data_IF_214245083486
#
_entry.id   IF_214245083486
#
_cell.length_a   1.000
_cell.length_b   1.000
_cell.length_c   1.000
_cell.angle_alpha   90.00
_cell.angle_beta   90.00
_cell.angle_gamma   90.00
#
_symmetry.space_group_name_H-M   'P 1'
#
loop_
_entity.id
_entity.type
_entity.pdbx_description
1 polymer ?
#
# COMPACT_ATOMS: atom_id res chain seq x y z
N UNK A 1 84.69 10.15 -25.88
CA UNK A 1 83.16 9.75 -26.63
C UNK A 1 83.14 8.63 -26.04
N UNK A 2 84.02 7.13 -25.97
CA UNK A 2 84.14 6.10 -25.84
C UNK A 2 83.48 5.43 -24.24
N UNK A 3 83.55 6.62 -23.10
CA UNK A 3 83.06 7.05 -21.74
C UNK A 3 81.82 7.61 -22.23
N UNK A 4 81.27 8.30 -22.64
CA UNK A 4 80.11 9.08 -22.73
C UNK A 4 79.66 7.88 -23.59
N UNK A 5 79.87 6.99 -24.57
CA UNK A 5 78.83 5.86 -25.51
C UNK A 5 78.81 4.77 -24.32
N UNK A 6 79.48 4.41 -23.27
CA UNK A 6 79.51 3.57 -22.37
C UNK A 6 77.98 3.99 -21.10
N UNK A 7 78.25 5.36 -20.86
CA UNK A 7 77.54 5.63 -19.91
C UNK A 7 75.91 6.18 -20.60
N UNK A 8 76.01 6.35 -21.85
CA UNK A 8 74.94 6.21 -22.74
C UNK A 8 74.27 4.82 -22.82
N UNK A 9 74.90 3.93 -23.36
CA UNK A 9 74.28 2.53 -23.17
C UNK A 9 73.70 2.04 -21.70
N UNK A 10 74.55 2.47 -20.79
CA UNK A 10 73.81 1.62 -19.22
C UNK A 10 72.66 2.64 -19.24
N UNK A 11 72.57 3.78 -19.28
CA UNK A 11 70.99 4.90 -19.49
C UNK A 11 70.46 4.27 -19.94
N UNK A 12 70.27 3.63 -21.09
CA UNK A 12 69.34 3.41 -21.96
C UNK A 12 68.54 1.76 -21.72
N UNK A 13 69.84 1.05 -21.06
CA UNK A 13 69.74 -0.71 -20.65
C UNK A 13 68.79 0.04 -18.92
N UNK A 14 68.87 1.29 -18.12
CA UNK A 14 68.23 1.51 -17.24
C UNK A 14 66.96 1.28 -17.60
N UNK A 15 66.67 2.96 -18.28
CA UNK A 15 65.24 3.50 -19.38
C UNK A 15 64.23 1.98 -19.65
N UNK A 16 64.83 1.28 -20.08
CA UNK A 16 64.08 -0.22 -20.89
C UNK A 16 63.71 -0.96 -19.75
N UNK A 17 64.74 -1.05 -18.69
CA UNK A 17 64.20 -1.81 -17.63
C UNK A 17 63.37 -1.14 -16.54
N UNK A 18 63.66 0.15 -16.18
CA UNK A 18 62.55 0.67 -15.39
C UNK A 18 60.78 0.58 -16.30
N UNK A 19 60.77 1.18 -17.69
CA UNK A 19 60.05 1.12 -18.75
C UNK A 19 59.49 -0.22 -18.55
N UNK A 20 60.07 -1.86 -18.43
CA UNK A 20 59.64 -2.74 -18.28
C UNK A 20 58.52 -2.92 -17.05
N UNK A 21 59.52 -2.82 -15.85
CA UNK A 21 58.70 -2.96 -14.39
C UNK A 21 57.61 -1.95 -13.87
N UNK A 22 57.27 -0.52 -14.71
CA UNK A 22 56.63 0.35 -14.72
C UNK A 22 55.06 -0.49 -15.61
N UNK A 23 55.67 -1.01 -16.32
CA UNK A 23 54.27 -1.23 -17.76
C UNK A 23 53.76 -2.77 -17.03
N UNK A 24 54.67 -3.89 -16.24
CA UNK A 24 54.50 -4.83 -15.52
C UNK A 24 53.62 -4.24 -14.44
N UNK A 25 54.35 -3.70 -13.44
CA UNK A 25 53.30 -2.79 -12.45
C UNK A 25 52.04 -2.54 -12.68
N UNK A 26 51.52 -1.96 -13.66
CA UNK A 26 50.35 -1.03 -14.65
C UNK A 26 49.53 -2.03 -14.62
N UNK A 27 49.86 -3.26 -15.01
CA UNK A 27 48.92 -4.50 -15.53
C UNK A 27 48.73 -5.33 -14.29
N UNK A 28 49.46 -5.04 -13.39
CA UNK A 28 49.07 -5.99 -12.19
C UNK A 28 48.64 -5.26 -11.55
N UNK A 29 48.13 -3.65 -11.37
CA UNK A 29 46.91 -2.92 -10.55
C UNK A 29 45.81 -3.07 -11.50
N UNK A 30 45.71 -3.23 -12.72
CA UNK A 30 44.76 -3.36 -13.36
C UNK A 30 43.57 -4.19 -13.17
N UNK A 31 44.76 -5.72 -13.55
CA UNK A 31 44.44 -7.40 -13.10
C UNK A 31 43.71 -7.23 -11.51
N UNK A 32 44.21 -6.77 -10.72
CA UNK A 32 43.84 -6.97 -9.33
C UNK A 32 42.47 -5.37 -9.34
N UNK A 33 42.36 -4.51 -10.16
CA UNK A 33 41.49 -3.95 -9.89
C UNK A 33 40.33 -4.59 -10.43
N UNK A 34 39.95 -5.19 -11.77
CA UNK A 34 38.84 -6.49 -12.47
C UNK A 34 38.83 -7.41 -11.04
N UNK A 35 39.61 -7.84 -10.69
CA UNK A 35 39.31 -8.76 -10.10
C UNK A 35 38.34 -8.54 -8.51
N UNK A 36 38.78 -7.36 -7.89
CA UNK A 36 38.16 -6.93 -6.74
C UNK A 36 36.93 -6.53 -7.03
N UNK A 37 36.61 -5.50 -7.80
CA UNK A 37 35.53 -5.52 -8.63
C UNK A 37 34.24 -6.70 -9.23
N UNK A 38 34.92 -7.76 -9.29
CA UNK A 38 34.16 -9.05 -9.99
C UNK A 38 34.06 -9.84 -8.68
N UNK A 39 34.65 -10.10 -7.43
CA UNK A 39 34.77 -10.40 -6.59
C UNK A 39 33.62 -10.32 -5.92
N UNK A 40 33.30 -8.65 -5.63
CA UNK A 40 32.37 -8.11 -4.54
C UNK A 40 31.04 -7.87 -5.54
N UNK A 41 31.34 -7.86 -7.06
CA UNK A 41 30.10 -7.89 -7.75
C UNK A 41 29.16 -8.93 -7.95
N UNK A 42 29.78 -10.33 -7.88
CA UNK A 42 29.76 -11.37 -7.76
C UNK A 42 29.00 -11.86 -6.60
N UNK A 43 29.53 -11.61 -5.44
CA UNK A 43 28.94 -11.72 -4.20
C UNK A 43 27.74 -10.70 -4.06
N UNK A 44 27.53 -9.75 -4.29
CA UNK A 44 26.37 -9.16 -4.15
C UNK A 44 25.27 -9.63 -5.15
N UNK A 45 25.51 -9.92 -6.15
CA UNK A 45 24.70 -10.49 -6.95
C UNK A 45 23.64 -11.82 -6.34
N UNK A 46 24.80 -12.75 -5.96
CA UNK A 46 24.46 -13.51 -5.30
C UNK A 46 23.50 -13.89 -4.12
N UNK A 47 24.00 -12.09 -3.09
CA UNK A 47 23.17 -12.16 -2.32
C UNK A 47 21.58 -11.31 -2.83
N UNK A 48 21.43 -10.66 -3.82
CA UNK A 48 20.21 -9.87 -4.44
C UNK A 48 19.72 -11.59 -4.79
N UNK A 49 19.99 -12.24 -5.40
CA UNK A 49 19.40 -13.28 -5.79
C UNK A 49 18.92 -14.12 -4.66
N UNK A 50 19.56 -14.40 -3.52
CA UNK A 50 19.20 -15.11 -2.71
C UNK A 50 18.09 -14.32 -1.50
N UNK A 51 17.99 -13.17 -1.46
CA UNK A 51 16.61 -12.61 -0.83
C UNK A 51 15.46 -12.11 -1.51
N UNK A 52 15.58 -12.43 -3.09
CA UNK A 52 14.78 -12.12 -4.25
C UNK A 52 13.75 -13.84 -4.43
N UNK A 53 14.56 -14.88 -3.66
CA UNK A 53 14.16 -16.28 -3.62
C UNK A 53 13.29 -16.33 -2.21
N UNK A 54 14.10 -15.93 -1.57
CA UNK A 54 13.53 -15.88 0.03
C UNK A 54 11.98 -14.73 -0.08
N UNK A 55 12.17 -13.82 -0.64
CA UNK A 55 10.80 -13.18 -0.90
C UNK A 55 9.61 -13.80 -1.65
N UNK A 56 10.22 -14.61 -2.61
CA UNK A 56 9.16 -15.29 -3.46
C UNK A 56 9.03 -16.35 -2.57
N UNK A 57 9.31 -16.95 -1.79
CA UNK A 57 9.24 -18.33 -1.59
C UNK A 57 8.54 -18.53 -0.20
N UNK A 58 8.19 -17.09 0.01
CA UNK A 58 7.42 -16.80 1.36
C UNK A 58 5.79 -17.92 1.71
N UNK A 59 5.53 -18.12 2.50
CA UNK A 59 4.01 -19.06 2.87
C UNK A 59 3.93 -19.51 3.95
N UNK A 60 2.64 -19.68 4.74
CA UNK A 60 2.26 -19.66 5.89
C UNK A 60 1.51 -18.67 5.95
N UNK A 61 1.20 -18.43 7.74
CA UNK A 61 0.92 -17.39 8.15
C UNK A 61 0.82 -16.26 8.31
N UNK A 62 0.31 -15.14 8.23
CA UNK A 62 0.63 -13.68 7.38
C UNK A 62 1.62 -13.42 8.22
N UNK A 63 1.44 -13.51 9.70
CA UNK A 63 2.17 -12.91 10.65
C UNK A 63 3.49 -13.17 10.82
N UNK A 64 3.84 -14.58 10.43
CA UNK A 64 5.18 -14.98 10.28
C UNK A 64 5.89 -14.44 9.11
N UNK A 65 5.20 -14.66 8.20
CA UNK A 65 5.56 -13.61 6.81
C UNK A 65 5.96 -12.55 6.60
N UNK A 66 5.36 -11.41 7.72
CA UNK A 66 5.29 -10.49 7.60
C UNK A 66 7.04 -10.54 8.66
N UNK A 67 7.36 -10.84 9.86
CA UNK A 67 8.19 -10.83 10.62
C UNK A 67 9.59 -11.22 9.38
N UNK A 68 9.27 -12.12 8.70
CA UNK A 68 10.13 -12.45 7.59
C UNK A 68 10.83 -11.11 6.70
N UNK A 69 9.69 -10.87 6.12
CA UNK A 69 9.70 -9.43 5.61
C UNK A 69 10.44 -8.49 5.85
N UNK A 70 9.94 -7.95 7.03
CA UNK A 70 10.59 -7.22 8.06
C UNK A 70 11.90 -7.14 8.19
N UNK A 71 12.29 -8.63 8.81
CA UNK A 71 14.05 -8.70 8.65
C UNK A 71 14.75 -8.69 7.67
N UNK A 72 14.33 -9.00 6.55
CA UNK A 72 14.64 -8.88 4.89
C UNK A 72 14.89 -6.91 5.03
N UNK A 73 13.68 -6.67 5.05
CA UNK A 73 13.65 -4.79 4.47
C UNK A 73 15.02 -4.26 5.27
N UNK A 74 14.94 -4.78 6.89
CA UNK A 74 16.43 -4.53 7.54
C UNK A 74 17.58 -5.37 7.01
N UNK A 75 17.24 -5.54 6.57
CA UNK A 75 18.38 -6.48 5.67
C UNK A 75 19.09 -5.54 4.21
N UNK A 76 18.28 -4.36 4.20
CA UNK A 76 18.39 -3.81 2.42
C UNK A 76 19.38 -2.42 2.88
N UNK A 77 19.63 -1.70 4.07
CA UNK A 77 20.54 -0.19 3.94
C UNK A 77 21.74 -1.07 4.13
N UNK A 78 22.53 -2.08 4.71
CA UNK A 78 23.68 -2.23 4.67
C UNK A 78 24.15 -3.08 3.05
N UNK A 79 23.01 -3.34 2.00
CA UNK A 79 23.28 -3.72 0.76
C UNK A 79 23.27 -2.11 -0.40
N UNK A 80 22.64 -0.97 0.49
CA UNK A 80 22.95 0.36 0.06
C UNK A 80 24.62 1.22 -0.11
N UNK A 81 25.30 0.39 1.53
CA UNK A 81 26.46 0.86 1.51
C UNK A 81 27.49 -0.28 0.58
N UNK A 82 26.93 -1.32 0.88
CA UNK A 82 27.77 -2.17 -0.26
C UNK A 82 27.76 -1.78 -1.66
N UNK A 83 26.57 -1.70 -2.49
CA UNK A 83 26.57 -1.21 -3.88
C UNK A 83 27.51 0.26 -3.81
N UNK A 84 27.45 0.88 -2.73
CA UNK A 84 28.58 2.30 -2.47
C UNK A 84 30.10 2.00 -2.82
N UNK A 85 30.83 1.37 -2.22
CA UNK A 85 31.73 0.29 -2.69
C UNK A 85 31.80 -0.42 -3.72
N UNK A 86 31.00 -0.97 -4.17
CA UNK A 86 31.19 -1.04 -5.78
C UNK A 86 31.26 0.01 -6.64
N UNK A 87 30.33 1.15 -6.66
CA UNK A 87 30.45 1.80 -7.31
C UNK A 87 31.73 2.46 -7.52
N UNK A 88 32.70 3.08 -6.33
CA UNK A 88 33.99 3.51 -6.17
C UNK A 88 35.05 2.66 -6.69
N UNK A 89 35.12 1.02 -6.91
CA UNK A 89 35.88 0.11 -7.48
C UNK A 89 34.89 0.46 -9.20
N UNK A 90 34.59 0.49 -9.74
CA UNK A 90 34.03 0.82 -10.43
C UNK A 90 34.41 2.38 -11.01
N UNK A 91 34.53 3.16 -10.35
CA UNK A 91 35.07 4.64 -11.08
C UNK A 91 36.50 4.46 -10.94
N UNK A 92 37.50 3.71 -9.86
CA UNK A 92 38.84 3.08 -10.06
C UNK A 92 38.56 2.49 -11.68
N UNK A 93 37.91 1.50 -12.19
CA UNK A 93 38.04 0.33 -13.07
C UNK A 93 38.11 2.11 -14.15
N UNK A 94 36.99 2.56 -14.18
CA UNK A 94 36.61 3.99 -15.55
C UNK A 94 37.97 4.44 -15.80
N UNK A 95 38.71 4.94 -14.35
CA UNK A 95 39.66 6.13 -14.07
C UNK A 95 41.15 5.37 -15.03
N UNK A 96 41.48 3.75 -14.19
CA UNK A 96 41.80 3.08 -14.95
C UNK A 96 41.83 2.47 -16.56
N UNK A 97 41.16 2.99 -17.20
CA UNK A 97 40.96 2.69 -18.51
C UNK A 97 40.89 1.19 -19.03
N UNK A 98 39.79 0.49 -17.66
CA UNK A 98 39.41 -0.87 -17.73
C UNK A 98 38.18 -0.70 -18.28
N UNK A 99 38.06 -1.74 -19.58
CA UNK A 99 36.70 -1.60 -20.99
C UNK A 99 36.07 -2.48 -20.09
N UNK A 100 37.04 -3.79 -20.63
CA UNK A 100 36.38 -5.17 -20.13
C UNK A 100 37.18 -5.83 -18.63
N UNK A 101 36.09 -6.95 -18.44
CA UNK A 101 36.44 -7.46 -16.93
C UNK A 101 35.85 -8.91 -17.42
N UNK A 102 36.78 -9.83 -17.58
CA UNK A 102 36.89 -11.20 -17.45
C UNK A 102 36.35 -12.44 -16.49
N UNK A 103 36.16 -11.70 -15.14
CA UNK A 103 35.48 -12.07 -13.91
C UNK A 103 34.40 -11.64 -13.38
N UNK A 104 33.84 -11.08 -13.90
CA UNK A 104 32.42 -11.16 -13.57
C UNK A 104 31.32 -10.71 -15.26
N UNK A 105 30.26 -10.73 -15.24
CA UNK A 105 29.39 -10.27 -15.86
C UNK A 105 28.18 -9.29 -15.57
N UNK A 106 28.71 -8.88 -14.47
CA UNK A 106 27.93 -8.02 -14.34
C UNK A 106 28.44 -6.43 -13.67
N UNK A 107 27.42 -5.68 -14.75
CA UNK A 107 27.53 -4.42 -14.52
C UNK A 107 27.52 -3.61 -13.21
N UNK A 108 28.33 -2.24 -12.81
CA UNK A 108 27.19 -1.75 -11.69
C UNK A 108 26.01 -1.45 -11.78
N UNK A 109 25.80 -0.82 -12.77
CA UNK A 109 24.35 -0.34 -13.47
C UNK A 109 23.35 -1.39 -13.29
N UNK A 110 23.52 -2.50 -13.67
CA UNK A 110 22.76 -3.86 -13.47
C UNK A 110 22.10 -3.85 -11.90
N UNK A 111 23.77 -3.92 -11.15
CA UNK A 111 23.78 -4.60 -9.77
C UNK A 111 22.53 -3.46 -8.91
N UNK A 112 22.47 -1.87 -9.30
CA UNK A 112 21.61 -0.54 -9.05
C UNK A 112 20.43 -1.34 -9.23
N UNK A 113 20.41 -1.94 -10.64
CA UNK A 113 18.86 -2.32 -10.80
C UNK A 113 17.87 -2.99 -10.17
N UNK A 114 18.83 -4.06 -10.26
CA UNK A 114 18.48 -5.95 -9.50
C UNK A 114 18.24 -5.04 -7.59
N UNK A 115 19.05 -4.26 -7.01
CA UNK A 115 18.78 -4.02 -6.02
C UNK A 115 17.33 -3.28 -5.55
N UNK A 116 16.87 -1.92 -6.53
CA UNK A 116 15.69 -1.43 -6.99
C UNK A 116 14.91 -2.41 -6.99
N UNK A 117 14.66 -3.12 -8.23
CA UNK A 117 13.89 -4.16 -7.89
C UNK A 117 13.68 -5.63 -6.69
N UNK A 118 14.45 -5.57 -5.74
CA UNK A 118 14.52 -6.05 -4.41
C UNK A 118 13.99 -5.17 -3.35
N UNK A 119 13.93 -3.92 -3.64
CA UNK A 119 13.44 -2.68 -2.70
C UNK A 119 11.92 -2.90 -3.25
N UNK A 120 11.84 -2.99 -4.24
CA UNK A 120 10.44 -2.89 -4.76
C UNK A 120 9.03 -3.95 -4.25
N UNK A 121 9.96 -5.06 -4.58
CA UNK A 121 9.50 -6.55 -4.07
C UNK A 121 9.23 -6.57 -2.87
N UNK A 122 10.12 -5.84 -1.90
CA UNK A 122 10.08 -6.37 -0.52
C UNK A 122 8.70 -5.15 0.14
N UNK A 123 8.96 -3.80 -0.87
CA UNK A 123 7.56 -2.86 -0.07
C UNK A 123 6.52 -3.47 -0.79
N UNK A 124 6.30 -3.74 -2.05
CA UNK A 124 5.01 -4.21 -2.35
C UNK A 124 4.24 -5.66 -1.22
N UNK A 125 5.44 -6.57 -1.15
CA UNK A 125 5.42 -7.95 0.02
C UNK A 125 4.65 -7.28 1.30
N UNK A 126 5.76 -6.34 1.81
CA UNK A 126 5.02 -5.55 3.10
C UNK A 126 3.55 -5.18 2.98
N UNK A 127 3.61 -4.33 2.05
CA UNK A 127 2.14 -3.87 1.67
C UNK A 127 0.54 -4.71 1.54
N UNK A 128 0.75 -5.91 0.89
CA UNK A 128 0.11 -6.62 0.60
C UNK A 128 -0.24 -7.73 2.35
N UNK A 129 0.99 -8.06 2.90
CA UNK A 129 0.65 -8.33 3.96
C UNK A 129 0.25 -7.94 4.93
N UNK A 130 0.43 -6.55 5.41
CA UNK A 130 -0.57 -5.52 6.30
C UNK A 130 -1.73 -5.17 5.93
N UNK A 131 -1.60 -4.93 4.79
CA UNK A 131 -3.59 -4.97 4.31
C UNK A 131 -4.30 -6.05 4.42
N UNK A 132 -3.81 -7.52 4.39
CA UNK A 132 -4.01 -8.72 4.57
C UNK A 132 -4.80 -8.88 6.05
N UNK A 133 -3.52 -8.17 7.17
CA UNK A 133 -3.59 -8.60 8.55
C UNK A 133 -5.18 -7.27 8.85
N UNK A 134 -5.00 -6.21 8.54
CA UNK A 134 -6.25 -5.67 8.51
C UNK A 134 -7.49 -5.89 7.91
N UNK A 135 -7.54 -6.69 7.02
CA UNK A 135 -8.70 -7.59 6.34
C UNK A 135 -9.05 -8.49 7.66
N UNK A 136 -8.32 -9.39 7.96
CA UNK A 136 -8.91 -9.89 8.86
C UNK A 136 -9.12 -9.54 10.49
N UNK A 137 -8.87 -8.51 10.84
CA UNK A 137 -8.86 -8.12 12.00
C UNK A 137 -10.46 -6.95 11.75
N UNK A 138 -10.46 -6.40 10.56
CA UNK A 138 -11.97 -6.08 10.31
C UNK A 138 -12.93 -6.31 10.43
N UNK A 139 -13.54 -7.12 11.32
CA UNK A 139 -14.90 -8.41 10.95
C UNK A 139 -16.01 -7.75 10.73
N UNK A 140 -16.04 -6.30 10.62
CA UNK A 140 -17.85 -5.31 10.83
C UNK A 140 -17.36 -5.15 8.96
N UNK A 141 -16.82 -5.53 8.11
CA UNK A 141 -16.84 -4.95 6.69
C UNK A 141 -17.23 -6.16 5.94
N UNK A 142 -17.88 -6.25 4.99
CA UNK A 142 -18.08 -7.12 4.22
C UNK A 142 -16.84 -7.56 3.27
N UNK A 143 -16.65 -8.51 2.84
CA UNK A 143 -15.31 -8.67 1.59
C UNK A 143 -15.34 -7.51 0.34
N UNK A 144 -16.69 -7.46 0.02
CA UNK A 144 -16.71 -6.45 -1.31
C UNK A 144 -16.45 -5.16 -0.98
N UNK A 145 -16.74 -4.86 0.34
CA UNK A 145 -17.27 -3.15 0.72
C UNK A 145 -15.21 -3.23 1.34
N UNK A 146 -14.44 -4.12 1.66
CA UNK A 146 -13.05 -4.56 1.85
C UNK A 146 -12.25 -4.18 0.57
N UNK A 147 -12.80 -4.76 -0.56
CA UNK A 147 -12.02 -4.75 -1.42
C UNK A 147 -12.28 -3.57 -2.37
N UNK A 148 -13.20 -3.20 -2.41
CA UNK A 148 -13.67 -1.84 -2.99
C UNK A 148 -12.74 -0.53 -2.76
N UNK A 149 -12.93 -0.41 -1.35
CA UNK A 149 -11.57 0.24 0.19
C UNK A 149 -10.38 0.00 -0.84
N UNK A 150 -9.90 -1.14 -0.59
CA UNK A 150 -8.76 -1.53 -1.26
C UNK A 150 -8.27 -1.17 -2.44
N UNK A 151 -9.09 -1.00 -3.71
CA UNK A 151 -8.74 -0.96 -4.67
C UNK A 151 -8.95 0.56 -5.07
N UNK A 152 -9.44 1.06 -4.49
CA UNK A 152 -9.84 3.24 -4.45
C UNK A 152 -8.40 3.29 -3.74
N UNK A 153 -7.72 2.96 -2.04
CA UNK A 153 -6.44 2.80 -1.84
C UNK A 153 -5.24 3.06 -2.87
N UNK A 154 -5.15 2.01 -3.62
CA UNK A 154 -4.50 1.79 -4.77
C UNK A 154 -4.56 2.23 -5.62
N UNK A 155 -5.48 2.47 -6.14
CA UNK A 155 -5.84 3.70 -7.40
C UNK A 155 -4.80 5.01 -7.29
N UNK A 156 -5.01 5.33 -6.19
CA UNK A 156 -4.32 6.49 -5.62
C UNK A 156 -3.11 6.53 -4.76
N UNK A 157 -3.29 5.68 -4.38
CA UNK A 157 -0.94 5.10 -3.80
C UNK A 157 -0.62 5.30 -5.02
N UNK A 158 0.05 6.51 -5.44
CA UNK A 158 0.58 5.99 -7.07
C UNK A 158 2.23 5.52 -6.71
N UNK A 159 2.75 5.91 -5.49
CA UNK A 159 4.38 5.82 -5.00
C UNK A 159 4.07 4.33 -4.76
N UNK A 160 3.06 4.06 -4.08
CA UNK A 160 3.46 2.21 -3.84
C UNK A 160 4.04 2.48 -2.24
N UNK A 161 3.76 3.72 -1.81
CA UNK A 161 4.03 3.67 -0.20
C UNK A 161 3.16 3.69 0.77
N UNK A 162 2.46 2.49 0.62
CA UNK A 162 1.30 2.02 1.13
C UNK A 162 0.59 2.88 2.37
N UNK A 163 1.09 4.41 1.91
CA UNK A 163 0.05 5.36 2.44
C UNK A 163 -0.13 6.47 1.39
N UNK A 164 -1.32 7.28 1.97
CA UNK A 164 -1.81 8.65 0.85
C UNK A 164 -1.28 9.53 1.96
N UNK A 165 -1.10 10.68 0.88
CA UNK A 165 -1.08 12.04 0.98
C UNK A 165 -1.96 12.87 1.00
N UNK A 166 -2.33 13.76 1.42
CA UNK A 166 -3.29 14.76 1.80
C UNK A 166 -4.60 14.49 0.42
N UNK A 167 -3.63 15.10 -0.71
CA UNK A 167 -4.36 15.15 -2.05
C UNK A 167 -4.92 13.91 -2.34
N UNK A 168 -3.87 12.88 -2.05
CA UNK A 168 -4.66 11.08 -2.97
C UNK A 168 -5.63 10.39 -1.58
N UNK A 169 -5.41 11.25 -0.53
CA UNK A 169 -6.68 10.94 0.16
C UNK A 169 -7.97 11.53 -0.02
N UNK A 170 -8.23 12.88 0.00
CA UNK A 170 -8.80 13.58 -0.32
C UNK A 170 -9.43 13.18 -2.22
N UNK A 171 -8.82 12.54 -2.99
CA UNK A 171 -9.20 11.99 -4.06
C UNK A 171 -9.77 10.56 -4.10
N UNK A 172 -9.16 9.95 -2.88
CA UNK A 172 -9.90 8.48 -2.53
C UNK A 172 -10.86 8.69 -2.50
N UNK A 173 -11.06 8.92 -1.42
CA UNK A 173 -13.07 9.91 -0.44
C UNK A 173 -13.35 10.37 -1.60
N UNK A 174 -13.15 11.30 -2.83
CA UNK A 174 -14.08 11.51 -3.92
C UNK A 174 -14.57 10.70 -4.45
N UNK A 175 -13.69 9.74 -4.31
CA UNK A 175 -14.11 8.39 -5.79
C UNK A 175 -15.20 7.38 -5.01
N UNK A 176 -14.81 7.25 -3.37
CA UNK A 176 -15.89 6.45 -2.76
C UNK A 176 -17.57 7.38 -2.07
N UNK A 177 -17.46 8.64 -3.17
CA UNK A 177 -18.91 9.66 -3.07
C UNK A 177 -18.73 10.81 -1.71
N UNK A 178 -18.07 10.07 -1.25
CA UNK A 178 -17.25 11.11 -0.26
C UNK A 178 -16.42 12.79 0.28
N UNK A 179 -17.48 13.36 -0.50
CA UNK A 179 -17.17 14.67 -0.85
C UNK A 179 -17.01 15.76 0.42
N UNK A 180 -15.72 16.20 0.73
CA UNK A 180 -15.73 17.49 1.66
C UNK A 180 -15.33 18.23 1.31
N UNK A 181 -15.10 20.00 1.89
CA UNK A 181 -14.88 21.32 1.41
C UNK A 181 -13.36 21.05 2.03
N UNK A 182 -12.32 22.01 1.35
CA UNK A 182 -11.33 22.30 1.22
C UNK A 182 -10.42 22.10 3.05
N UNK A 183 -11.29 22.94 3.95
CA UNK A 183 -10.50 22.92 5.22
C UNK A 183 -11.12 22.29 6.21
N UNK A 184 -12.69 21.34 6.09
CA UNK A 184 -12.59 19.89 6.54
C UNK A 184 -11.99 18.54 6.04
N UNK A 185 -11.53 19.10 5.06
CA UNK A 185 -10.71 17.60 3.96
C UNK A 185 -9.26 17.83 4.34
N UNK A 186 -9.53 18.94 5.00
CA UNK A 186 -7.45 18.68 5.72
C UNK A 186 -7.65 18.57 7.00
N UNK A 187 -8.87 18.97 8.20
CA UNK A 187 -9.31 18.67 9.58
C UNK A 187 -9.07 16.85 9.46
N UNK A 188 -9.98 16.74 8.84
CA UNK A 188 -9.90 15.30 8.41
C UNK A 188 -8.57 14.38 8.20
N UNK A 189 -7.96 14.45 7.57
CA UNK A 189 -6.85 14.42 7.32
C UNK A 189 -5.59 13.94 7.96
N UNK A 190 -5.63 15.47 9.12
CA UNK A 190 -5.07 16.02 10.42
C UNK A 190 -5.30 14.42 10.95
N UNK A 191 -6.92 14.58 11.74
CA UNK A 191 -7.48 13.79 12.91
C UNK A 191 -6.73 12.01 12.13
N UNK A 192 -6.78 11.79 10.41
CA UNK A 192 -6.85 10.70 10.49
C UNK A 192 -5.48 9.80 10.51
N UNK A 193 -4.31 11.28 10.05
CA UNK A 193 -3.02 10.79 9.69
C UNK A 193 -1.94 11.00 10.93
N UNK A 194 -2.64 11.21 12.11
CA UNK A 194 -1.82 11.75 13.58
C UNK A 194 -1.01 13.27 13.80
N UNK A 195 -1.72 13.94 12.74
CA UNK A 195 -1.04 14.99 12.84
C UNK A 195 -0.34 15.95 11.30
N UNK A 196 0.25 16.94 11.65
CA UNK A 196 0.71 17.99 10.51
C UNK A 196 2.14 16.98 10.14
N UNK A 197 1.78 17.26 8.51
CA UNK A 197 2.87 16.50 8.02
C UNK A 197 3.50 14.55 7.74
N UNK A 198 2.17 14.11 8.26
CA UNK A 198 1.94 12.98 8.40
C UNK A 198 1.52 12.12 7.12
N UNK A 199 0.96 10.97 6.79
CA UNK A 199 0.02 10.46 5.45
C UNK A 199 -0.70 9.40 6.20
N UNK A 200 -1.65 9.24 5.12
CA UNK A 200 -2.35 7.96 6.20
C UNK A 200 -2.51 6.52 5.44
N UNK A 201 -1.94 5.34 6.88
CA UNK A 201 -1.69 4.35 5.80
C UNK A 201 -3.39 3.84 5.98
N UNK A 202 -2.67 2.43 4.95
CA UNK A 202 -4.07 1.70 4.75
C UNK A 202 -4.66 1.29 5.95
N UNK A 203 -4.23 0.74 6.77
CA UNK A 203 -4.81 0.53 8.29
C UNK A 203 -5.59 2.12 8.72
N UNK A 204 -5.08 2.84 8.72
CA UNK A 204 -5.63 4.69 9.08
C UNK A 204 -6.95 4.74 8.02
N UNK A 205 -6.88 4.58 6.96
CA UNK A 205 -7.50 4.33 5.61
C UNK A 205 -9.43 3.78 6.22
N UNK A 206 -8.86 2.62 6.34
CA UNK A 206 -9.65 1.59 6.63
C UNK A 206 -10.65 1.66 7.60
N UNK A 207 -9.71 2.08 8.99
CA UNK A 207 -10.74 2.59 10.24
C UNK A 207 -11.42 3.66 9.94
N UNK A 208 -11.02 4.73 9.21
CA UNK A 208 -11.67 6.02 8.80
C UNK A 208 -13.06 5.51 8.37
N UNK A 209 -12.84 4.96 6.88
CA UNK A 209 -14.01 4.14 6.17
C UNK A 209 -14.93 3.51 6.67
N UNK A 210 -14.38 2.53 7.77
CA UNK A 210 -15.52 1.51 8.75
C UNK A 210 -16.27 3.25 9.77
N UNK A 211 -15.55 3.95 10.22
CA UNK A 211 -16.37 5.10 10.95
C UNK A 211 -17.09 5.39 10.17
N UNK A 212 -16.40 6.37 9.32
CA UNK A 212 -17.83 7.03 8.30
C UNK A 212 -19.31 5.93 7.75
N UNK A 213 -18.88 4.96 7.41
CA UNK A 213 -20.01 4.25 6.52
C UNK A 213 -20.84 3.22 7.68
N UNK A 214 -20.18 3.35 8.93
CA UNK A 214 -21.41 2.87 10.63
C UNK A 214 -22.25 3.67 10.51
N UNK A 215 -21.66 5.36 10.17
CA UNK A 215 -22.36 6.18 10.43
C UNK A 215 -23.75 6.55 9.40
N UNK A 216 -23.86 5.73 8.70
CA UNK A 216 -24.94 6.22 7.61
C UNK A 216 -25.88 4.86 7.53
N UNK A 217 -25.79 4.19 8.49
CA UNK A 217 -26.44 2.89 8.97
C UNK A 217 -27.02 2.72 10.10
N UNK A 218 -27.45 3.79 10.46
CA UNK A 218 -27.60 4.19 12.08
C UNK A 218 -29.23 3.38 12.07
N UNK A 219 -30.18 3.09 12.79
CA UNK A 219 -31.30 2.97 13.12
C UNK A 219 -32.17 3.62 13.10
N UNK A 220 -32.10 4.83 13.29
CA UNK A 220 -32.38 6.10 13.22
C UNK A 220 -32.77 6.66 11.98
N UNK A 221 -31.12 6.81 11.15
CA UNK A 221 -31.26 6.94 9.56
C UNK A 221 -32.50 5.85 9.15
N UNK A 222 -32.59 4.69 9.14
CA UNK A 222 -33.50 4.23 8.76
C UNK A 222 -34.98 4.33 9.05
N UNK A 223 -35.23 4.64 10.19
CA UNK A 223 -36.36 5.33 10.64
C UNK A 223 -37.04 6.29 9.82
N UNK A 224 -35.62 7.61 9.81
CA UNK A 224 -36.42 8.74 9.44
C UNK A 224 -36.67 8.33 7.85
N UNK A 225 -35.90 7.58 7.22
CA UNK A 225 -35.92 7.17 5.87
C UNK A 225 -37.67 6.54 5.73
N UNK A 226 -38.06 5.92 6.91
CA UNK A 226 -39.21 5.13 6.47
C UNK A 226 -40.38 5.95 6.53
N UNK A 227 -40.06 7.33 7.32
CA UNK A 227 -41.33 8.04 7.73
C UNK A 227 -41.14 8.73 6.49
N UNK A 228 -40.14 9.32 5.87
CA UNK A 228 -40.51 9.64 4.26
C UNK A 228 -41.40 9.11 3.40
N UNK A 229 -40.72 7.92 3.17
CA UNK A 229 -41.73 6.83 2.43
C UNK A 229 -43.17 6.84 2.97
N UNK A 230 -43.14 6.99 4.26
CA UNK A 230 -44.69 7.04 4.86
C UNK A 230 -45.68 8.13 4.54
N UNK A 231 -44.81 9.62 3.79
CA UNK A 231 -45.22 10.64 3.81
C UNK A 231 -45.62 11.02 5.58
N UNK A 232 -45.15 11.08 6.47
CA UNK A 232 -45.53 11.30 7.99
C UNK A 232 -46.52 10.60 8.26
N UNK A 233 -47.13 9.38 7.12
CA UNK A 233 -48.53 8.82 7.66
C UNK A 233 -47.12 8.04 9.02
N UNK A 234 -47.83 7.34 10.24
CA UNK A 234 -47.42 6.44 11.25
C UNK A 234 -47.55 4.77 10.77
N UNK A 235 -47.11 4.51 8.96
CA UNK A 235 -47.78 3.67 8.40
C UNK A 235 -46.75 3.46 7.35
N UNK A 236 -46.97 2.19 6.52
CA UNK A 236 -46.32 2.27 5.27
C UNK A 236 -47.16 1.45 4.70
N UNK A 237 -47.59 1.54 3.02
CA UNK A 237 -48.32 0.37 2.45
C UNK A 237 -46.71 0.21 1.71
N UNK A 238 -47.02 -1.11 0.84
CA UNK A 238 -46.59 -1.84 -0.51
C UNK A 238 -46.64 -0.83 -1.69
N UNK A 239 -47.35 -0.59 -1.87
CA UNK A 239 -47.51 1.19 -2.91
C UNK A 239 -46.22 1.91 -2.17
N UNK A 240 -46.08 2.48 -0.93
CA UNK A 240 -45.21 3.64 -0.68
C UNK A 240 -43.91 3.11 -0.96
N UNK A 241 -43.89 1.60 -0.83
CA UNK A 241 -42.49 1.02 -0.59
C UNK A 241 -42.00 1.12 -2.11
N UNK A 242 -43.12 0.30 -3.02
CA UNK A 242 -42.34 0.35 -4.26
C UNK A 242 -42.24 2.17 -5.36
N UNK A 243 -42.95 2.84 -4.39
CA UNK A 243 -43.00 4.14 -5.15
C UNK A 243 -41.62 5.16 -4.52
N UNK A 244 -40.55 4.17 -3.62
CA UNK A 244 -39.37 4.48 -3.31
C UNK A 244 -38.36 3.94 -3.60
N UNK A 245 -38.80 3.15 -4.61
CA UNK A 245 -37.90 2.72 -5.69
C UNK A 245 -37.38 1.44 -4.78
N UNK A 246 -37.64 0.95 -3.63
CA UNK A 246 -37.12 -0.16 -2.87
C UNK A 246 -37.19 -1.71 -3.61
N UNK A 247 -35.91 -1.73 -3.88
CA UNK A 247 -36.36 -3.25 -4.91
C UNK A 247 -37.02 -4.78 -4.15
N UNK A 248 -37.73 -4.84 -5.41
CA UNK A 248 -39.03 -5.71 -5.15
C UNK A 248 -38.34 -6.83 -3.89
N UNK A 249 -37.94 -7.60 -3.94
CA UNK A 249 -36.69 -8.81 -3.18
C UNK A 249 -36.98 -8.40 -1.95
N UNK A 250 -36.46 -6.92 -1.50
CA UNK A 250 -36.46 -6.39 -0.44
C UNK A 250 -37.83 -5.97 0.13
N UNK A 251 -39.00 -5.76 -0.70
CA UNK A 251 -40.07 -5.22 -0.16
C UNK A 251 -40.71 -6.62 0.41
N UNK A 252 -40.61 -7.42 -0.48
CA UNK A 252 -41.37 -9.18 0.18
C UNK A 252 -40.88 -9.15 1.48
N UNK A 253 -39.60 -9.24 1.55
CA UNK A 253 -39.24 -9.25 3.08
C UNK A 253 -39.61 -8.58 4.19
N UNK A 254 -39.83 -7.35 3.47
CA UNK A 254 -40.46 -6.73 4.61
C UNK A 254 -41.65 -6.51 4.68
N UNK A 255 -42.80 -6.96 3.94
CA UNK A 255 -44.01 -6.84 4.22
C UNK A 255 -44.25 -8.38 5.01
N UNK A 256 -43.07 -9.10 4.80
CA UNK A 256 -43.57 -10.18 5.56
C UNK A 256 -42.69 -10.29 6.89
N UNK A 257 -41.84 -9.48 7.31
CA UNK A 257 -41.62 -9.07 8.79
C UNK A 257 -42.39 -7.88 9.46
N UNK A 258 -42.71 -7.08 8.98
CA UNK A 258 -43.32 -5.85 9.65
C UNK A 258 -44.78 -6.70 10.33
N UNK A 259 -44.68 -5.80 11.49
CA UNK A 259 -46.06 -6.02 11.90
C UNK A 259 -47.46 -5.40 11.12
N UNK A 260 -48.33 -5.99 11.17
CA UNK A 260 -49.61 -5.02 10.25
C UNK A 260 -50.07 -3.88 11.39
N UNK A 261 -50.21 -2.74 10.88
CA UNK A 261 -51.18 -1.66 11.74
C UNK A 261 -52.53 -1.89 11.46
N UNK A 262 -52.96 -1.64 12.69
CA UNK A 262 -54.50 -1.28 12.76
C UNK A 262 -55.23 -0.32 13.52
N UNK A 263 -54.66 0.99 13.25
CA UNK A 263 -54.94 2.20 13.71
C UNK A 263 -56.03 3.00 12.86
N UNK A 264 -56.68 4.13 13.06
CA UNK A 264 -57.21 4.29 12.21
C UNK A 264 -57.29 5.18 11.11
N UNK A 265 -58.20 5.11 10.33
CA UNK A 265 -57.91 4.56 8.54
C UNK A 265 -58.11 6.08 8.43
N UNK A 266 -57.22 6.45 7.16
CA UNK A 266 -56.99 7.56 6.65
C UNK A 266 -57.93 7.07 5.47
N UNK A 267 -58.50 8.03 4.56
CA UNK A 267 -59.74 7.96 4.15
C UNK A 267 -59.26 7.52 2.40
N UNK A 268 -57.68 7.64 2.32
CA UNK A 268 -57.04 7.53 1.37
C UNK A 268 -56.75 6.07 0.98
N UNK A 269 -56.14 5.37 1.99
CA UNK A 269 -55.53 4.45 2.28
C UNK A 269 -56.73 2.89 2.85
N UNK A 270 -57.94 3.04 2.73
CA UNK A 270 -58.96 2.33 3.50
C UNK A 270 -58.67 0.83 3.37
N UNK A 271 -58.64 0.52 2.24
CA UNK A 271 -58.58 -0.76 1.55
C UNK A 271 -57.40 -1.30 1.03
N UNK A 272 -56.25 -0.70 1.37
CA UNK A 272 -54.72 -1.24 1.83
C UNK A 272 -54.63 -1.97 2.82
N UNK A 273 -53.24 -3.25 2.75
CA UNK A 273 -52.41 -3.67 3.88
C UNK A 273 -51.43 -2.26 4.10
N UNK A 274 -51.53 -1.96 5.48
CA UNK A 274 -50.46 -1.00 6.32
C UNK A 274 -49.55 -1.94 7.42
N UNK A 275 -48.51 -1.42 7.22
CA UNK A 275 -47.36 -2.17 7.80
C UNK A 275 -46.74 -0.90 9.22
N UNK A 276 -46.75 -1.74 10.29
CA UNK A 276 -46.22 -0.45 11.00
C UNK A 276 -44.70 -0.38 11.15
N UNK A 277 -44.02 0.23 10.30
CA UNK A 277 -42.51 0.33 10.64
C UNK A 277 -42.31 0.99 12.04
N UNK A 278 -42.81 1.58 12.62
CA UNK A 278 -42.47 2.25 13.73
C UNK A 278 -42.29 0.92 15.05
N UNK A 279 -43.24 0.51 15.11
CA UNK A 279 -42.79 -1.04 15.91
C UNK A 279 -41.92 -1.54 15.67
N UNK A 280 -41.61 -2.14 14.43
CA UNK A 280 -40.66 -3.02 13.23
C UNK A 280 -39.49 -2.31 13.70
N UNK A 281 -39.07 -0.68 13.72
CA UNK A 281 -38.20 0.04 13.82
C UNK A 281 -37.60 -0.16 15.43
N UNK A 282 -38.88 0.30 16.11
CA UNK A 282 -38.50 0.10 17.44
C UNK A 282 -37.47 -1.44 18.31
N UNK A 283 -37.56 -2.25 17.80
CA UNK A 283 -36.88 -3.55 17.80
C UNK A 283 -35.29 -3.85 17.33
N UNK A 284 -35.11 -2.45 16.70
CA UNK A 284 -33.65 -2.73 16.08
C UNK A 284 -33.32 -1.01 16.90
N UNK A 285 -33.92 -0.17 17.32
CA UNK A 285 -33.71 1.10 17.96
C UNK A 285 -33.58 0.84 19.37
N UNK A 286 -33.00 -0.03 20.17
CA UNK A 286 -33.16 -0.37 21.56
C UNK A 286 -33.73 0.61 22.47
N UNK A 287 -35.01 -0.15 22.96
CA UNK A 287 -36.24 0.49 23.55
C UNK A 287 -35.59 1.89 24.83
N UNK A 288 -36.07 2.68 24.26
CA UNK A 288 -36.73 3.76 24.97
C UNK A 288 -37.66 3.45 25.97
N UNK A 289 -37.97 3.25 26.72
CA UNK A 289 -39.45 2.98 27.47
C UNK A 289 -40.32 4.28 27.30
N UNK A 290 -41.06 4.39 26.80
CA UNK A 290 -42.39 5.96 26.73
C UNK A 290 -41.82 6.35 28.00
N UNK A 291 -41.35 7.49 27.80
CA UNK A 291 -42.23 8.11 28.62
C UNK A 291 -43.22 9.16 28.08
N UNK A 292 -44.00 8.99 28.57
CA UNK A 292 -45.49 9.72 28.15
C UNK A 292 -46.66 8.91 28.90
N UNK A 293 -46.81 8.60 30.30
CA UNK A 293 -47.83 8.92 30.92
C UNK A 293 -48.57 9.59 31.47
N UNK A 294 -49.81 9.93 30.75
CA UNK A 294 -50.89 10.55 30.80
C UNK A 294 -52.42 10.40 30.00
#
# INVERSE_FOLDING_TARGET
LAALDSAWAGLMQAEKERSRIINETIRDIKNALRRNFADKANDFALALHTLSVSISGLEGEVEDQREHITKISESVPPLDEYLTIIGRLDEQCEEANIEENDFTTYTYDELVYELGLVKSSVQKKLAFLENQMVARSMTNLTPIQLEEFESVFRHFDRGGSNSLQELEFSAALASLGLVYDEDEMHERFLEVSNGPGGTVSFEQFIRFMVEVTEDQYTAEQVFESFREVADGKPYVTELDLRHSLIPDELIEDLVRTMPQHNGPDLQEDRDLEKYDYITFMQKYMGAAPNANGE
#
